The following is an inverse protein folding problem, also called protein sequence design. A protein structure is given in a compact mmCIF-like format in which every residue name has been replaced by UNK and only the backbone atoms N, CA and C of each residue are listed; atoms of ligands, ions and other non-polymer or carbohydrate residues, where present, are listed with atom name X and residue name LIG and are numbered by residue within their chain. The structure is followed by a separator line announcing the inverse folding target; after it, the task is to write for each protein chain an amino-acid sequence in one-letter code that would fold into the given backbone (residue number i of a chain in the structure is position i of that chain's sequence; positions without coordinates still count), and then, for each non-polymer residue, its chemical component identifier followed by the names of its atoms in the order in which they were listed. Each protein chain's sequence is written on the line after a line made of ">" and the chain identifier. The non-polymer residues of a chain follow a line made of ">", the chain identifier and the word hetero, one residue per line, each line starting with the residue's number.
data_IF_346530205604
#
_entry.id   IF_346530205604
#
_cell.length_a   1.000
_cell.length_b   1.000
_cell.length_c   1.000
_cell.angle_alpha   90.00
_cell.angle_beta   90.00
_cell.angle_gamma   90.00
#
_symmetry.space_group_name_H-M   'P 1'
#
loop_
_entity.id
_entity.type
_entity.pdbx_description
1 polymer ?
#
# COMPACT_ATOMS: atom_id res chain seq x y z
N UNK A 1 -16.72 4.37 33.43
CA UNK A 1 -15.94 4.36 32.17
C UNK A 1 -15.66 2.69 31.90
N UNK A 2 -15.36 2.94 30.90
CA UNK A 2 -15.08 0.85 29.78
C UNK A 2 -14.32 0.11 31.07
N UNK A 3 -13.11 0.85 30.90
CA UNK A 3 -12.23 0.28 32.17
C UNK A 3 -12.77 -0.46 33.32
N UNK A 4 -13.87 0.21 33.97
CA UNK A 4 -14.46 0.25 35.52
C UNK A 4 -15.31 -1.03 35.44
N UNK A 5 -15.85 -1.05 33.91
CA UNK A 5 -16.93 -2.34 33.51
C UNK A 5 -16.19 -3.47 33.65
N UNK A 6 -15.27 -3.34 32.74
CA UNK A 6 -14.29 -4.24 32.26
C UNK A 6 -13.32 -4.95 33.77
N UNK A 7 -12.70 -4.46 34.29
CA UNK A 7 -12.02 -4.50 35.84
C UNK A 7 -13.37 -5.11 36.45
N UNK A 8 -14.35 -4.81 36.58
CA UNK A 8 -15.56 -5.57 37.25
C UNK A 8 -15.84 -6.90 36.94
N UNK A 9 -15.82 -6.98 35.80
CA UNK A 9 -16.14 -8.15 34.87
C UNK A 9 -15.16 -9.16 34.61
N UNK A 10 -14.34 -8.95 34.82
CA UNK A 10 -12.96 -9.91 34.67
C UNK A 10 -12.92 -9.90 33.34
N UNK A 11 -13.60 -9.05 32.09
CA UNK A 11 -13.45 -8.89 30.52
C UNK A 11 -12.10 -8.55 29.79
N UNK A 12 -12.13 -8.93 28.62
CA UNK A 12 -11.05 -8.49 28.49
C UNK A 12 -12.39 -7.57 27.41
N UNK A 13 -11.73 -6.01 27.12
CA UNK A 13 -12.39 -4.87 26.03
C UNK A 13 -11.71 -4.71 24.79
N UNK A 14 -12.13 -5.56 23.63
CA UNK A 14 -11.47 -4.64 22.56
C UNK A 14 -11.87 -3.06 22.17
N UNK A 15 -10.59 -2.30 21.67
CA UNK A 15 -11.35 -0.79 21.69
C UNK A 15 -10.86 -0.65 19.85
N UNK A 16 -11.62 -0.67 19.22
CA UNK A 16 -11.00 -0.61 17.59
C UNK A 16 -10.93 1.06 17.12
N UNK A 17 -9.81 1.54 16.70
CA UNK A 17 -9.80 3.18 16.49
C UNK A 17 -8.33 3.15 16.06
N UNK A 18 -8.63 4.20 15.13
CA UNK A 18 -7.68 4.49 14.51
C UNK A 18 -6.76 5.79 14.80
N UNK A 19 -7.20 5.95 16.03
CA UNK A 19 -6.76 7.45 17.27
C UNK A 19 -5.60 7.06 17.71
N UNK A 20 -4.46 7.40 17.98
CA UNK A 20 -3.23 7.22 18.49
C UNK A 20 -3.25 7.26 20.05
N UNK A 21 -4.69 8.70 20.17
CA UNK A 21 -4.90 8.38 22.05
C UNK A 21 -5.42 7.63 22.38
N UNK A 22 -6.17 6.97 21.94
CA UNK A 22 -7.11 5.30 22.36
C UNK A 22 -5.95 4.87 22.31
N UNK A 23 -5.06 4.03 21.77
CA UNK A 23 -3.70 3.22 21.91
C UNK A 23 -3.21 3.38 23.18
N UNK A 24 -2.66 5.34 23.20
CA UNK A 24 -2.02 4.92 24.59
C UNK A 24 -2.55 4.64 25.69
N UNK A 25 -4.13 4.94 25.62
CA UNK A 25 -5.36 4.97 26.68
C UNK A 25 -5.18 3.55 27.08
N UNK A 26 -5.44 2.62 26.25
CA UNK A 26 -5.26 1.24 26.15
C UNK A 26 -3.87 0.59 26.37
N UNK A 27 -3.01 1.24 26.17
CA UNK A 27 -1.52 0.62 26.68
C UNK A 27 -1.39 0.23 28.01
N UNK A 28 -1.78 1.28 29.09
CA UNK A 28 -1.40 0.98 30.75
C UNK A 28 -2.90 0.27 31.61
N UNK A 29 -3.44 -0.57 30.31
CA UNK A 29 -4.61 -1.27 31.16
C UNK A 29 -4.74 -2.55 30.85
N UNK A 30 -4.49 -3.24 31.70
CA UNK A 30 -4.19 -5.02 30.92
C UNK A 30 -5.28 -5.18 30.50
N UNK A 31 -6.64 -5.20 30.72
CA UNK A 31 -7.93 -5.33 30.22
C UNK A 31 -8.21 -4.73 29.02
N UNK A 32 -7.73 -3.81 28.63
CA UNK A 32 -8.33 -3.02 27.28
C UNK A 32 -7.12 -3.84 25.98
N UNK A 33 -7.82 -3.88 25.18
CA UNK A 33 -6.74 -4.11 24.15
C UNK A 33 -7.43 -3.52 22.77
N UNK A 34 -6.34 -2.49 22.33
CA UNK A 34 -6.28 -1.85 21.37
C UNK A 34 -5.88 -2.54 19.92
N UNK A 35 -6.92 -2.24 18.83
CA UNK A 35 -6.94 -2.83 17.55
C UNK A 35 -7.16 -1.59 16.34
N UNK A 36 -6.12 -1.32 15.76
CA UNK A 36 -6.61 -0.62 14.99
C UNK A 36 -7.50 0.14 14.10
N UNK A 37 -7.71 -1.14 13.31
CA UNK A 37 -9.39 -1.47 12.99
C UNK A 37 -10.19 -2.69 12.52
N UNK A 38 -11.13 -2.94 12.03
CA UNK A 38 -11.74 -3.73 12.19
C UNK A 38 -11.24 -5.00 11.66
N UNK A 39 -10.66 -4.95 10.59
CA UNK A 39 -10.12 -6.45 10.37
C UNK A 39 -8.83 -7.11 11.36
N UNK A 40 -8.15 -6.23 11.96
CA UNK A 40 -7.77 -6.94 13.11
C UNK A 40 -8.54 -7.33 14.23
N UNK A 41 -9.54 -7.30 14.29
CA UNK A 41 -10.28 -7.92 15.33
C UNK A 41 -11.07 -8.86 14.58
N UNK A 42 -11.25 -9.41 13.18
CA UNK A 42 -11.64 -10.72 12.42
C UNK A 42 -10.89 -11.18 12.08
N UNK A 43 -9.48 -10.93 12.13
CA UNK A 43 -7.90 -11.65 12.05
C UNK A 43 -8.46 -12.33 13.25
N UNK A 44 -8.10 -11.83 14.54
CA UNK A 44 -8.14 -12.46 16.27
C UNK A 44 -9.50 -13.26 16.27
N UNK A 45 -10.31 -13.29 15.69
CA UNK A 45 -11.84 -13.99 15.90
C UNK A 45 -11.40 -15.41 15.34
N UNK A 46 -11.16 -15.33 13.75
CA UNK A 46 -10.66 -16.83 12.87
C UNK A 46 -9.72 -17.48 13.70
N UNK A 47 -8.47 -16.55 14.21
CA UNK A 47 -7.46 -17.35 15.49
C UNK A 47 -7.60 -18.08 16.04
N UNK A 48 -9.16 -17.44 16.80
CA UNK A 48 -9.66 -18.00 17.93
C UNK A 48 -10.63 -18.75 18.15
N UNK A 49 -11.15 -18.99 16.92
CA UNK A 49 -12.28 -20.14 16.73
C UNK A 49 -12.04 -21.17 16.31
N UNK A 50 -12.03 -22.41 17.32
CA UNK A 50 -11.85 -23.56 16.71
C UNK A 50 -12.21 -24.18 15.79
N UNK A 51 -13.32 -23.94 15.20
CA UNK A 51 -13.76 -24.11 13.23
C UNK A 51 -13.21 -23.70 12.44
N UNK A 52 -12.34 -22.80 12.87
CA UNK A 52 -11.46 -22.06 11.79
C UNK A 52 -9.84 -22.36 12.12
N UNK A 53 -8.95 -23.03 13.34
CA UNK A 53 -8.08 -23.45 13.43
C UNK A 53 -7.57 -24.28 12.17
N UNK A 54 -8.26 -25.47 11.65
CA UNK A 54 -7.67 -26.07 10.28
C UNK A 54 -7.67 -24.93 9.02
N UNK A 55 -8.50 -24.23 8.97
CA UNK A 55 -8.76 -23.25 7.76
C UNK A 55 -7.78 -22.56 7.70
N UNK A 56 -7.10 -21.53 8.80
CA UNK A 56 -6.38 -20.90 9.06
C UNK A 56 -4.67 -21.30 8.92
N UNK A 57 -4.17 -22.26 9.44
CA UNK A 57 -3.53 -22.68 9.72
C UNK A 57 -2.89 -23.24 8.06
N UNK A 58 -4.02 -23.85 7.35
CA UNK A 58 -3.59 -24.47 5.76
C UNK A 58 -3.67 -22.94 4.86
N UNK A 59 -4.38 -21.56 5.59
CA UNK A 59 -4.52 -20.24 4.74
C UNK A 59 -2.48 -19.70 4.66
N UNK A 60 -2.09 -19.38 6.07
CA UNK A 60 -0.73 -19.25 6.57
C UNK A 60 0.08 -20.38 6.12
N UNK A 61 -0.41 -21.44 5.74
CA UNK A 61 0.98 -22.38 5.22
C UNK A 61 0.82 -22.44 3.39
N UNK A 62 -0.42 -21.85 3.17
CA UNK A 62 -0.41 -21.43 1.28
C UNK A 62 -0.18 -20.59 0.97
N UNK A 63 0.10 -19.38 2.01
CA UNK A 63 0.55 -17.65 1.98
C UNK A 63 2.14 -18.03 1.30
N UNK A 64 2.81 -18.80 2.88
CA UNK A 64 3.76 -18.61 2.41
C UNK A 64 4.45 -19.23 1.40
N UNK A 65 4.38 -20.80 1.21
CA UNK A 65 4.47 -21.50 -0.29
C UNK A 65 4.03 -20.18 -1.76
N UNK A 66 3.79 -19.08 -1.61
CA UNK A 66 3.22 -18.38 -2.85
C UNK A 66 3.11 -16.92 -2.34
N UNK A 67 4.12 -16.22 -1.85
CA UNK A 67 4.68 -15.50 -1.45
C UNK A 67 5.11 -14.64 -2.62
N UNK A 68 6.16 -15.98 -3.23
CA UNK A 68 7.30 -14.80 -3.93
C UNK A 68 6.46 -14.51 -5.39
N UNK A 69 5.32 -15.56 -5.63
CA UNK A 69 4.25 -15.31 -6.72
C UNK A 69 3.50 -14.11 -6.66
N UNK A 70 2.95 -13.90 -5.26
CA UNK A 70 2.30 -13.13 -5.34
C UNK A 70 3.23 -11.23 -5.50
N UNK A 71 3.95 -11.37 -4.95
CA UNK A 71 5.41 -10.56 -4.91
C UNK A 71 5.18 -9.79 -6.54
N UNK A 72 5.62 -10.73 -7.47
CA UNK A 72 5.97 -11.15 -8.91
C UNK A 72 4.37 -10.31 -9.30
N UNK A 73 3.45 -10.61 -9.15
CA UNK A 73 2.45 -10.12 -9.52
C UNK A 73 1.82 -8.70 -9.20
N UNK A 74 2.00 -8.64 -7.96
CA UNK A 74 1.84 -7.11 -7.74
C UNK A 74 2.78 -6.08 -8.19
N UNK A 75 4.07 -6.45 -9.15
CA UNK A 75 4.67 -5.74 -9.63
C UNK A 75 4.48 -6.00 -10.85
N UNK A 76 3.91 -6.82 -11.86
CA UNK A 76 3.07 -6.56 -13.30
C UNK A 76 1.99 -5.44 -12.73
N UNK A 77 1.50 -5.61 -11.91
CA UNK A 77 0.18 -4.73 -11.81
C UNK A 77 0.52 -3.36 -11.67
N UNK A 78 1.84 -2.99 -10.79
CA UNK A 78 2.22 -2.13 -10.69
C UNK A 78 3.01 -1.67 -11.90
N UNK A 79 3.31 -2.19 -12.80
CA UNK A 79 3.75 -2.06 -14.31
C UNK A 79 2.43 -0.98 -15.10
N UNK A 80 1.48 -1.99 -14.90
CA UNK A 80 0.53 -0.90 -15.32
C UNK A 80 -0.52 -0.22 -14.64
N UNK A 81 0.07 0.08 -13.16
CA UNK A 81 -1.18 0.97 -12.88
C UNK A 81 -0.15 2.43 -13.24
N UNK A 82 -1.29 3.68 -12.67
CA UNK A 82 -1.11 4.92 -12.84
C UNK A 82 -0.48 5.48 -11.71
N UNK A 83 0.59 6.63 -11.80
CA UNK A 83 1.04 7.39 -10.78
C UNK A 83 0.80 8.97 -11.03
N UNK A 84 0.15 9.55 -9.71
CA UNK A 84 0.35 10.71 -9.88
C UNK A 84 0.16 11.54 -8.42
N UNK A 85 1.06 12.59 -8.88
CA UNK A 85 1.67 13.46 -7.46
C UNK A 85 0.20 14.20 -6.92
N UNK A 86 0.45 14.49 -5.37
CA UNK A 86 -0.62 15.04 -4.89
C UNK A 86 -0.73 16.99 -4.98
N UNK A 87 0.66 16.90 -5.30
CA UNK A 87 0.70 18.38 -5.46
C UNK A 87 -0.11 19.07 -6.89
N UNK A 88 -0.90 19.93 -6.98
CA UNK A 88 -1.15 20.89 -7.88
C UNK A 88 -0.63 20.94 -8.79
N UNK A 89 1.06 20.63 -9.17
CA UNK A 89 1.84 21.17 -10.04
C UNK A 89 1.58 20.82 -11.49
N UNK A 90 1.80 21.58 -12.29
CA UNK A 90 1.56 21.09 -13.69
C UNK A 90 2.66 19.94 -14.32
N UNK A 91 2.88 19.31 -13.47
CA UNK A 91 4.14 18.67 -13.62
C UNK A 91 3.56 16.98 -14.59
N UNK A 92 3.95 16.17 -15.35
CA UNK A 92 3.15 15.11 -16.06
C UNK A 92 4.23 13.98 -15.79
N UNK A 93 3.85 13.35 -15.11
CA UNK A 93 4.58 11.87 -15.02
C UNK A 93 4.85 11.01 -16.19
N UNK A 94 5.94 11.16 -16.64
CA UNK A 94 6.81 10.78 -18.23
C UNK A 94 7.76 9.51 -18.15
N UNK A 95 8.15 8.99 -17.08
CA UNK A 95 8.43 7.92 -17.00
C UNK A 95 8.58 6.94 -14.92
N UNK A 96 8.85 5.76 -15.28
CA UNK A 96 8.52 5.80 -13.93
C UNK A 96 9.85 4.06 -14.36
N UNK A 97 10.40 3.77 -12.72
CA UNK A 97 11.06 1.97 -12.28
C UNK A 97 10.07 1.94 -11.36
N UNK A 98 10.21 0.74 -11.40
CA UNK A 98 9.77 0.15 -10.05
C UNK A 98 10.95 -1.00 -9.75
N UNK A 99 11.58 -0.49 -8.51
CA UNK A 99 13.06 -1.16 -8.54
C UNK A 99 12.66 -2.38 -7.12
N UNK A 100 12.07 -2.21 -6.32
CA UNK A 100 11.43 -3.32 -4.87
C UNK A 100 10.19 -2.85 -4.70
N UNK A 101 9.45 -4.75 -4.43
CA UNK A 101 8.57 -4.49 -3.81
C UNK A 101 8.14 -5.51 -2.62
N UNK A 102 8.99 -5.24 -0.96
CA UNK A 102 8.84 -5.17 0.37
C UNK A 102 7.30 -5.99 0.84
N UNK A 103 6.82 -6.97 1.49
CA UNK A 103 5.80 -7.05 1.93
C UNK A 103 5.90 -6.61 3.56
N UNK A 104 5.50 -5.42 4.21
CA UNK A 104 5.41 -4.96 5.44
C UNK A 104 4.64 -5.75 6.68
N UNK A 105 3.37 -5.81 5.92
CA UNK A 105 2.69 -6.71 6.84
C UNK A 105 1.55 -7.19 6.02
N UNK A 106 1.01 -8.14 6.83
CA UNK A 106 -0.40 -9.05 6.43
C UNK A 106 -1.43 -9.16 7.47
N UNK A 107 -2.40 -9.24 7.24
CA UNK A 107 -3.63 -9.46 7.97
C UNK A 107 -4.71 -11.00 6.95
N UNK A 108 -5.13 -11.77 7.45
CA UNK A 108 -6.17 -12.76 7.32
C UNK A 108 -7.53 -12.31 7.53
N UNK A 109 -8.25 -11.94 6.43
CA UNK A 109 -9.21 -11.50 6.06
C UNK A 109 -10.83 -12.56 6.23
N UNK A 110 -10.62 -13.75 5.91
CA UNK A 110 -11.15 -14.28 5.57
C UNK A 110 -10.30 -15.98 5.27
N UNK A 111 -11.27 -17.03 5.90
CA UNK A 111 -10.67 -18.29 5.76
C UNK A 111 -11.77 -19.01 5.84
N UNK A 112 -11.85 -20.61 4.37
CA UNK A 112 -12.20 -21.53 4.38
C UNK A 112 -11.60 -22.58 3.92
N UNK A 113 -12.41 -23.88 3.49
CA UNK A 113 -11.10 -25.17 3.51
C UNK A 113 -11.40 -24.76 1.50
N UNK A 114 -11.43 -24.19 0.87
CA UNK A 114 -11.43 -24.02 -0.31
C UNK A 114 -11.03 -22.39 -0.69
N UNK A 115 -10.19 -21.80 0.48
CA UNK A 115 -9.64 -20.52 0.35
C UNK A 115 -9.54 -19.87 1.28
N UNK A 116 -8.78 -18.41 1.23
CA UNK A 116 -8.37 -17.31 1.68
C UNK A 116 -8.31 -16.15 1.44
N UNK A 117 -8.24 -15.18 1.85
CA UNK A 117 -8.26 -13.67 1.94
C UNK A 117 -7.22 -12.95 2.61
N UNK A 118 -6.45 -12.34 1.93
CA UNK A 118 -5.40 -11.42 2.66
C UNK A 118 -5.23 -10.30 2.67
N UNK A 119 -5.44 -9.08 3.21
CA UNK A 119 -4.74 -7.88 3.08
C UNK A 119 -2.79 -8.02 3.04
N UNK A 120 -2.60 -7.04 2.33
CA UNK A 120 -1.02 -7.05 2.60
C UNK A 120 -1.06 -5.83 2.31
N UNK A 121 0.50 -5.36 3.33
CA UNK A 121 0.79 -3.68 3.18
C UNK A 121 2.17 -3.98 2.23
N UNK A 122 2.02 -3.80 1.52
CA UNK A 122 3.58 -3.41 0.38
C UNK A 122 4.26 -2.31 -0.17
N UNK A 123 5.08 -2.58 0.90
CA UNK A 123 6.40 -1.37 0.64
C UNK A 123 6.73 -1.03 -0.84
N UNK A 124 6.62 -0.59 -1.91
CA UNK A 124 6.98 -0.46 -3.26
C UNK A 124 8.29 1.11 -3.39
N UNK A 125 9.24 0.37 -3.84
CA UNK A 125 10.29 1.49 -4.25
C UNK A 125 10.38 2.09 -5.44
N UNK A 126 9.98 2.90 -5.62
CA UNK A 126 10.18 3.22 -7.19
C UNK A 126 10.93 4.83 -7.17
N UNK A 127 11.17 5.00 -9.12
CA UNK A 127 11.79 6.39 -9.69
C UNK A 127 10.62 6.55 -10.40
N UNK A 128 9.72 8.33 -10.05
CA UNK A 128 9.42 8.49 -11.18
C UNK A 128 10.22 9.93 -11.80
N UNK A 129 10.08 10.21 -13.44
CA UNK A 129 10.64 10.96 -13.96
C UNK A 129 9.19 12.15 -13.81
N UNK A 130 9.06 13.32 -13.61
CA UNK A 130 8.03 13.87 -13.75
C UNK A 130 8.29 15.09 -14.53
N UNK A 131 8.02 15.56 -15.69
CA UNK A 131 8.15 16.57 -16.28
C UNK A 131 7.17 17.81 -16.49
N UNK A 132 8.02 19.28 -16.20
CA UNK A 132 7.51 20.19 -15.53
C UNK A 132 7.75 20.84 -16.17
N UNK A 133 6.37 22.54 -17.24
CA UNK A 133 6.71 23.77 -18.18
C UNK A 133 7.55 24.37 -17.27
N UNK A 134 9.02 24.64 -17.73
CA UNK A 134 9.25 25.81 -17.17
C UNK A 134 9.22 27.51 -18.18
N UNK A 135 8.42 28.17 -17.40
CA UNK A 135 8.09 29.04 -18.30
C UNK A 135 8.88 30.28 -18.27
N UNK A 136 10.09 29.92 -17.29
CA UNK A 136 10.91 31.11 -16.89
C UNK A 136 12.23 31.27 -18.43
N UNK A 137 11.81 30.31 -18.25
CA UNK A 137 13.11 29.49 -19.73
C UNK A 137 12.48 30.04 -20.90
N UNK A 138 11.26 29.61 -21.25
CA UNK A 138 10.13 29.80 -22.32
C UNK A 138 10.02 31.08 -23.26
N UNK A 139 9.63 30.89 -24.35
CA UNK A 139 9.69 31.85 -25.12
C UNK A 139 8.49 32.65 -24.96
N UNK A 140 8.49 33.79 -24.49
CA UNK A 140 6.86 34.31 -24.63
C UNK A 140 6.92 35.31 -25.78
N UNK A 141 5.52 35.59 -26.28
CA UNK A 141 5.56 36.75 -27.21
C UNK A 141 4.58 37.92 -26.02
N UNK A 142 5.31 38.54 -26.76
CA UNK A 142 4.45 40.07 -26.04
C UNK A 142 3.64 40.73 -26.82
N UNK A 143 3.59 40.27 -27.86
CA UNK A 143 2.50 41.12 -29.05
C UNK A 143 1.15 40.19 -29.14
N UNK A 144 1.40 38.62 -28.97
CA UNK A 144 0.18 37.75 -29.05
C UNK A 144 0.01 37.37 -27.92
N UNK A 145 0.62 37.63 -26.42
CA UNK A 145 0.56 37.75 -25.05
C UNK A 145 0.20 35.98 -24.65
N UNK A 146 0.88 35.23 -26.04
CA UNK A 146 1.24 33.86 -25.77
C UNK A 146 2.85 33.36 -26.03
N UNK A 147 2.96 31.91 -25.39
CA UNK A 147 4.09 31.32 -25.05
C UNK A 147 4.39 30.56 -26.90
N UNK A 148 5.44 31.08 -27.34
CA UNK A 148 5.48 30.19 -28.95
C UNK A 148 6.05 29.27 -28.47
N UNK A 149 6.85 28.76 -27.96
CA UNK A 149 7.06 27.62 -27.28
C UNK A 149 7.70 27.24 -25.80
N UNK A 150 7.18 25.97 -24.92
CA UNK A 150 7.28 25.93 -23.79
C UNK A 150 7.95 24.95 -23.60
N UNK A 151 9.19 25.21 -22.86
CA UNK A 151 10.70 24.30 -22.31
C UNK A 151 9.84 23.38 -21.26
N UNK A 152 10.50 22.32 -21.09
CA UNK A 152 10.41 21.67 -20.20
C UNK A 152 11.54 21.06 -19.24
N UNK A 153 11.15 20.92 -17.88
CA UNK A 153 12.67 20.34 -17.16
C UNK A 153 11.93 18.96 -16.28
N UNK A 154 12.39 18.18 -16.71
CA UNK A 154 12.69 16.69 -15.82
C UNK A 154 13.19 16.83 -14.39
N UNK A 155 12.20 16.18 -13.74
CA UNK A 155 12.78 16.14 -12.11
C UNK A 155 12.37 14.52 -11.91
N UNK A 156 13.78 13.96 -11.41
CA UNK A 156 13.76 12.27 -10.80
C UNK A 156 13.44 12.17 -9.70
N UNK A 157 12.23 11.93 -8.95
CA UNK A 157 12.34 11.26 -7.78
C UNK A 157 11.99 10.09 -7.19
N UNK A 158 12.81 10.06 -6.50
CA UNK A 158 13.05 8.88 -5.46
C UNK A 158 11.66 8.63 -4.37
N UNK A 159 11.11 7.34 -4.79
CA UNK A 159 9.53 6.87 -3.70
C UNK A 159 10.00 5.81 -3.21
N UNK A 160 9.13 6.30 -1.39
CA UNK A 160 9.07 4.96 -0.86
C UNK A 160 7.07 5.24 -0.67
N UNK A 161 6.51 3.99 -1.21
CA UNK A 161 5.30 4.25 -0.68
C UNK A 161 4.46 2.47 -0.46
N UNK A 162 3.58 2.75 0.77
CA UNK A 162 3.14 1.64 1.32
C UNK A 162 1.74 1.62 0.53
N UNK A 163 1.50 0.63 0.46
CA UNK A 163 0.04 0.52 -0.49
C UNK A 163 -0.52 -0.75 0.56
N UNK A 164 -1.80 -0.86 -0.01
CA UNK A 164 -2.73 -2.04 0.44
C UNK A 164 -3.20 -2.34 -0.75
N UNK A 165 -3.28 -4.25 -0.56
CA UNK A 165 -3.05 -5.37 -1.29
C UNK A 165 -3.80 -6.01 -0.74
N UNK A 166 -5.25 -6.38 -1.69
CA UNK A 166 -6.03 -7.78 -1.36
C UNK A 166 -5.62 -9.01 -2.40
N UNK A 167 -5.11 -10.20 -1.53
CA UNK A 167 -4.96 -11.55 -2.42
C UNK A 167 -6.11 -12.27 -1.79
N UNK A 168 -6.78 -12.98 -2.60
CA UNK A 168 -7.27 -14.13 -3.10
C UNK A 168 -6.43 -15.53 -3.54
N UNK A 169 -6.29 -16.24 -2.35
CA UNK A 169 -6.14 -17.38 -2.50
C UNK A 169 -6.63 -18.79 -2.66
N UNK A 170 -6.99 -19.59 -3.44
CA UNK A 170 -7.67 -20.48 -3.63
C UNK A 170 -6.89 -21.95 -3.87
N UNK A 171 -7.62 -23.38 -2.77
CA UNK A 171 -6.93 -24.81 -2.87
C UNK A 171 -7.92 -25.44 -2.95
N UNK A 172 -7.92 -26.06 -3.74
CA UNK A 172 -8.84 -27.41 -3.94
C UNK A 172 -8.73 -28.60 -2.94
N UNK A 173 -10.17 -29.10 -2.44
CA UNK A 173 -9.78 -30.06 -1.51
C UNK A 173 -9.28 -29.94 0.20
N UNK A 174 -8.72 -28.91 0.51
CA UNK A 174 -8.09 -28.37 1.44
C UNK A 174 -6.18 -28.79 1.17
N UNK A 175 -6.25 -29.51 0.11
CA UNK A 175 -5.05 -29.91 -0.80
C UNK A 175 -3.81 -28.42 -0.78
N UNK A 176 -2.76 -28.23 -0.16
CA UNK A 176 -1.55 -27.47 -0.35
C UNK A 176 -1.33 -27.33 -1.80
N UNK A 177 -0.93 -28.16 -2.33
CA UNK A 177 0.12 -28.72 -3.55
C UNK A 177 -1.18 -28.32 -4.79
N UNK A 178 -2.43 -28.08 -4.63
CA UNK A 178 -3.27 -27.26 -5.21
C UNK A 178 -3.43 -25.36 -5.77
N UNK A 179 -2.81 -25.35 -4.12
CA UNK A 179 -3.50 -23.61 -3.64
C UNK A 179 -2.63 -22.59 -5.25
N UNK A 180 -3.48 -22.11 -5.69
CA UNK A 180 -3.04 -20.70 -6.64
C UNK A 180 -3.82 -19.54 -5.73
N UNK A 181 -2.97 -18.53 -6.40
CA UNK A 181 -3.24 -16.57 -6.06
C UNK A 181 -4.79 -16.52 -7.40
N UNK A 182 -5.89 -16.56 -6.87
CA UNK A 182 -7.39 -16.22 -7.97
C UNK A 182 -7.35 -15.30 -7.52
N UNK A 183 -7.12 -14.07 -7.39
CA UNK A 183 -6.79 -12.59 -7.34
C UNK A 183 -5.98 -11.60 -6.80
N UNK A 184 -5.64 -10.86 -6.92
CA UNK A 184 -5.22 -9.99 -6.50
C UNK A 184 -6.18 -8.36 -7.17
N UNK A 185 -6.10 -7.47 -5.97
CA UNK A 185 -6.70 -6.65 -6.32
C UNK A 185 -6.25 -5.04 -5.31
N UNK A 186 -5.88 -4.19 -6.15
CA UNK A 186 -4.92 -3.30 -6.06
C UNK A 186 -6.07 -1.71 -6.51
N UNK A 187 -5.13 -0.52 -5.77
CA UNK A 187 -5.66 0.37 -6.69
C UNK A 187 -4.99 0.82 -7.82
N UNK A 188 -5.55 0.75 -9.23
CA UNK A 188 -4.61 1.06 -10.24
C UNK A 188 -4.16 2.51 -10.59
N UNK A 189 -4.80 3.56 -9.72
CA UNK A 189 -4.16 4.93 -9.38
C UNK A 189 -3.65 5.22 -8.53
N UNK A 190 -2.43 4.95 -8.26
CA UNK A 190 -1.81 5.26 -7.05
C UNK A 190 -1.42 7.04 -6.88
N UNK A 191 -1.81 7.56 -5.67
CA UNK A 191 -1.55 9.04 -5.50
C UNK A 191 -0.12 8.81 -4.68
N UNK A 192 0.96 9.76 -5.04
CA UNK A 192 2.22 9.92 -4.30
C UNK A 192 2.06 11.17 -3.74
N UNK A 193 2.41 10.95 -2.45
CA UNK A 193 2.66 12.26 -1.62
C UNK A 193 3.55 12.53 -1.03
N UNK A 194 3.44 13.69 -0.89
CA UNK A 194 5.22 14.59 -0.38
C UNK A 194 6.15 13.65 0.88
N UNK A 195 5.67 13.18 1.34
CA UNK A 195 5.93 12.27 2.10
C UNK A 195 6.21 10.91 2.14
N UNK A 196 6.26 10.35 0.82
CA UNK A 196 6.16 9.34 -0.12
C UNK A 196 7.91 9.52 -0.73
N UNK A 197 8.13 11.18 -1.02
CA UNK A 197 9.19 11.11 -1.61
C UNK A 197 10.59 11.44 -0.85
N UNK A 198 11.36 10.16 -0.77
CA UNK A 198 12.36 10.39 -0.04
C UNK A 198 13.71 10.69 -0.99
N UNK A 199 14.01 10.81 -2.05
CA UNK A 199 15.04 11.46 -2.86
C UNK A 199 14.42 12.30 -3.85
N UNK A 200 14.98 13.86 -4.40
CA UNK A 200 14.69 14.36 -5.55
C UNK A 200 16.28 14.79 -6.49
N UNK A 201 16.09 14.06 -7.68
CA UNK A 201 17.45 15.05 -8.62
C UNK A 201 16.66 15.80 -9.86
N UNK A 202 17.54 17.02 -9.57
CA UNK A 202 16.75 17.98 -11.35
C UNK A 202 17.99 17.47 -11.85
N UNK A 203 17.47 17.49 -13.16
CA UNK A 203 18.46 17.28 -14.53
C UNK A 203 18.29 18.81 -15.13
N UNK A 204 19.25 19.49 -15.14
CA UNK A 204 18.97 20.65 -15.84
C UNK A 204 19.46 19.88 -17.16
N UNK A 205 18.22 19.92 -18.11
CA UNK A 205 18.92 19.80 -19.65
C UNK A 205 19.89 21.44 -19.97
N UNK A 206 21.25 20.71 -20.41
CA UNK A 206 22.14 21.69 -20.43
C UNK A 206 21.86 21.40 -22.49
N UNK A 207 20.88 22.66 -22.83
CA UNK A 207 20.88 22.88 -23.93
C UNK A 207 22.15 23.91 -24.57
N UNK A 208 23.46 23.29 -24.25
CA UNK A 208 24.50 23.17 -25.37
C UNK A 208 24.92 22.44 -26.47
N UNK A 209 24.01 22.14 -27.67
CA UNK A 209 24.18 22.01 -28.25
C UNK A 209 24.61 22.90 -29.56
N UNK A 210 25.76 22.24 -29.65
CA UNK A 210 26.82 23.49 -30.91
C UNK A 210 25.77 23.77 -32.44
#
# INVERSE_FOLDING_TARGET
>A
SINNISQKRGWHVYVISADGDMEKYCADKDNLVHLNDIDEFVELLLRNDAAFEEPVKLADEVYEGLQKSIIEQIRERLDDAEFYPDDYSDGEVVDREIHDVEIEGRKLIQASPDGAQFEIEALVSLTLVQSYADYERSCFDKEDQAYVFVLTTDVTKEIQKVISVYVDVGFEDSIKANACIVDIDMDSAIQIKSKDVVGVKRYENDINGE
#
